data_IF_965652001930
#
_entry.id   IF_965652001930
#
_cell.length_a   1.000
_cell.length_b   1.000
_cell.length_c   1.000
_cell.angle_alpha   90.00
_cell.angle_beta   90.00
_cell.angle_gamma   90.00
#
_symmetry.space_group_name_H-M   'P 1'
#
loop_
_entity.id
_entity.type
_entity.pdbx_description
1 polymer ?
#
# COMPACT_ATOMS: atom_id res chain seq x y z
N UNK A 1 -0.70 -41.61 -13.35
CA UNK A 1 -1.05 -41.14 -11.90
C UNK A 1 -1.52 -39.30 -11.82
N UNK A 2 -1.16 -38.92 -12.33
CA UNK A 2 -1.86 -37.49 -12.30
C UNK A 2 -2.63 -36.85 -13.38
N UNK A 3 -2.99 -37.66 -13.90
CA UNK A 3 -4.02 -37.30 -15.11
C UNK A 3 -5.77 -38.12 -14.78
N UNK A 4 -5.61 -39.22 -13.74
CA UNK A 4 -6.60 -39.74 -12.94
C UNK A 4 -7.41 -38.82 -11.78
N UNK A 5 -6.13 -37.50 -11.50
CA UNK A 5 -6.93 -36.82 -10.22
C UNK A 5 -8.22 -35.67 -11.24
N UNK A 6 -9.18 -35.75 -9.90
CA UNK A 6 -9.95 -34.20 -10.03
C UNK A 6 -8.95 -33.03 -10.18
N UNK A 7 -9.77 -31.77 -11.15
CA UNK A 7 -8.99 -30.93 -11.37
C UNK A 7 -8.72 -30.20 -10.29
N UNK A 8 -9.40 -30.11 -9.20
CA UNK A 8 -9.38 -29.32 -8.25
C UNK A 8 -8.06 -29.63 -7.06
N UNK A 9 -8.64 -31.02 -7.47
CA UNK A 9 -7.13 -31.54 -6.44
C UNK A 9 -5.77 -31.56 -6.85
N UNK A 10 -5.48 -31.36 -8.04
CA UNK A 10 -4.35 -30.89 -9.16
C UNK A 10 -4.46 -29.23 -9.11
N UNK A 11 -5.53 -28.58 -8.94
CA UNK A 11 -5.19 -27.29 -8.69
C UNK A 11 -4.33 -26.98 -7.23
N UNK A 12 -5.63 -27.62 -6.05
CA UNK A 12 -4.59 -27.64 -5.02
C UNK A 12 -3.24 -28.04 -4.96
N UNK A 13 -2.83 -29.08 -5.41
CA UNK A 13 -1.07 -29.53 -5.66
C UNK A 13 -0.30 -28.16 -6.22
N UNK A 14 -0.77 -27.56 -7.24
CA UNK A 14 -0.29 -26.81 -7.76
C UNK A 14 0.04 -25.10 -7.00
N UNK A 15 -0.76 -25.08 -5.73
CA UNK A 15 -1.22 -24.07 -5.08
C UNK A 15 0.01 -24.30 -4.54
N UNK A 16 0.59 -25.57 -3.72
CA UNK A 16 2.01 -25.86 -2.87
C UNK A 16 3.10 -25.48 -3.98
N UNK A 17 3.41 -25.86 -5.15
CA UNK A 17 4.38 -25.80 -5.88
C UNK A 17 5.02 -24.08 -5.97
N UNK A 18 6.14 -24.39 -6.11
CA UNK A 18 6.98 -23.07 -6.24
C UNK A 18 6.76 -22.73 -7.84
N UNK A 19 7.42 -21.22 -7.89
CA UNK A 19 7.10 -21.04 -9.47
C UNK A 19 7.58 -21.54 -10.39
N UNK A 20 8.94 -22.30 -10.00
CA UNK A 20 10.01 -22.81 -10.98
C UNK A 20 9.16 -24.10 -10.85
N UNK A 21 8.70 -24.88 -9.90
CA UNK A 21 8.30 -26.20 -10.57
C UNK A 21 7.22 -26.28 -11.11
N UNK A 22 6.02 -25.28 -11.06
CA UNK A 22 5.20 -25.02 -11.54
C UNK A 22 5.24 -24.85 -13.18
N UNK A 23 6.26 -23.87 -13.48
CA UNK A 23 6.86 -24.02 -14.84
C UNK A 23 7.11 -24.89 -15.48
N UNK A 24 8.07 -26.16 -14.21
CA UNK A 24 8.71 -26.91 -15.15
C UNK A 24 7.21 -28.34 -15.29
N UNK A 25 6.64 -28.28 -14.51
CA UNK A 25 5.35 -28.86 -14.35
C UNK A 25 4.35 -28.92 -15.80
N UNK A 26 4.28 -27.10 -16.21
CA UNK A 26 3.62 -26.84 -17.26
C UNK A 26 3.80 -27.46 -18.78
N UNK A 27 5.39 -27.93 -18.83
CA UNK A 27 6.10 -28.30 -19.54
C UNK A 27 6.05 -29.86 -19.91
N UNK A 28 5.43 -30.68 -18.79
CA UNK A 28 5.64 -32.14 -19.23
C UNK A 28 4.48 -32.34 -20.03
N UNK A 29 3.32 -31.80 -20.10
CA UNK A 29 2.04 -32.54 -21.07
C UNK A 29 1.10 -30.93 -21.13
N UNK A 30 -0.11 -31.43 -22.44
CA UNK A 30 -0.87 -29.99 -22.98
C UNK A 30 -1.69 -29.80 -21.62
N UNK A 31 -2.62 -31.19 -21.07
CA UNK A 31 -3.55 -30.60 -20.46
C UNK A 31 -2.73 -30.23 -19.03
N UNK A 32 -1.66 -30.65 -18.71
CA UNK A 32 -1.07 -29.81 -17.18
C UNK A 32 -0.57 -28.34 -17.39
N UNK A 33 -0.14 -27.95 -18.42
CA UNK A 33 -0.10 -26.52 -19.00
C UNK A 33 -1.16 -25.57 -19.08
N UNK A 34 -3.02 -26.32 -19.39
CA UNK A 34 -3.42 -25.50 -19.02
C UNK A 34 -4.17 -25.07 -17.88
N UNK A 35 -3.62 -25.94 -16.93
CA UNK A 35 -3.89 -26.16 -15.38
C UNK A 35 -3.01 -25.33 -14.90
N UNK A 36 -1.73 -25.19 -14.74
CA UNK A 36 -0.65 -24.71 -14.43
C UNK A 36 -0.70 -23.41 -14.57
N UNK A 37 -0.93 -22.97 -15.85
CA UNK A 37 -1.17 -21.82 -16.45
C UNK A 37 -2.31 -21.12 -15.69
N UNK A 38 -3.12 -21.15 -15.44
CA UNK A 38 -4.24 -20.30 -14.48
C UNK A 38 -3.16 -19.54 -13.06
N UNK A 39 -2.43 -20.78 -12.36
CA UNK A 39 -1.97 -20.27 -11.42
C UNK A 39 -0.16 -19.62 -11.51
N UNK A 40 0.08 -20.33 -12.55
CA UNK A 40 1.26 -19.34 -13.33
C UNK A 40 1.30 -18.10 -13.33
N UNK A 41 -0.28 -17.22 -13.62
CA UNK A 41 -0.68 -16.38 -14.11
C UNK A 41 -1.84 -15.96 -12.65
N UNK A 42 -1.79 -15.87 -11.44
CA UNK A 42 -2.38 -15.62 -10.35
C UNK A 42 -1.78 -14.82 -9.66
N UNK A 43 -0.51 -14.52 -9.74
CA UNK A 43 0.24 -13.62 -9.05
C UNK A 43 1.19 -12.91 -10.06
N UNK A 44 1.13 -11.48 -10.44
CA UNK A 44 1.65 -10.55 -11.33
C UNK A 44 2.52 -9.46 -10.57
N UNK A 45 3.70 -9.57 -10.34
CA UNK A 45 5.05 -8.57 -10.24
C UNK A 45 4.90 -7.35 -11.44
N UNK A 46 4.80 -6.12 -11.19
CA UNK A 46 4.88 -4.87 -11.94
C UNK A 46 6.51 -4.72 -11.58
N UNK A 47 7.67 -4.97 -12.33
CA UNK A 47 8.65 -4.48 -11.95
C UNK A 47 9.62 -2.95 -13.07
N UNK A 48 9.69 -1.90 -11.98
CA UNK A 48 10.31 -0.96 -13.14
C UNK A 48 11.75 -1.32 -13.95
N UNK A 49 11.86 -1.20 -15.30
CA UNK A 49 12.84 -1.26 -16.08
C UNK A 49 13.74 0.00 -16.56
N UNK A 50 14.56 -0.01 -16.46
CA UNK A 50 15.69 -0.26 -15.41
C UNK A 50 15.38 -0.11 -13.84
N UNK A 51 15.69 -1.19 -13.30
CA UNK A 51 15.26 -1.11 -11.72
C UNK A 51 15.30 0.29 -11.15
N UNK A 52 16.31 1.08 -11.28
CA UNK A 52 16.77 2.24 -10.92
C UNK A 52 15.71 2.91 -11.36
N UNK A 53 14.70 3.16 -12.44
CA UNK A 53 13.86 4.24 -12.95
C UNK A 53 12.63 3.66 -12.28
N UNK A 54 11.94 3.80 -11.63
CA UNK A 54 10.45 3.21 -10.56
C UNK A 54 9.14 3.46 -11.78
N UNK A 55 9.53 4.76 -12.31
CA UNK A 55 8.04 5.20 -13.24
C UNK A 55 8.67 4.46 -14.66
N UNK A 56 9.59 3.55 -15.04
CA UNK A 56 9.56 3.05 -16.17
C UNK A 56 9.26 1.90 -16.23
N UNK A 57 7.60 1.47 -15.50
CA UNK A 57 7.06 0.57 -16.26
C UNK A 57 5.94 0.22 -17.77
N UNK A 58 5.68 -1.00 -18.20
CA UNK A 58 5.30 -1.04 -18.98
C UNK A 58 3.94 -1.21 -18.59
N UNK A 59 3.47 -0.19 -19.38
CA UNK A 59 1.86 0.10 -18.91
C UNK A 59 0.77 -0.46 -20.09
N UNK A 60 1.32 -1.79 -20.71
CA UNK A 60 0.94 -2.63 -21.26
C UNK A 60 0.59 -3.95 -20.76
N UNK A 61 1.61 -4.01 -19.78
CA UNK A 61 1.54 -5.54 -19.23
C UNK A 61 2.01 -6.72 -20.39
N UNK A 62 1.51 -8.02 -19.68
CA UNK A 62 0.92 -9.01 -20.05
C UNK A 62 0.27 -9.33 -21.38
N UNK A 63 -0.76 -9.85 -21.97
CA UNK A 63 -1.10 -10.02 -23.01
C UNK A 63 -2.95 -9.93 -22.50
N UNK A 64 -4.05 -9.74 -22.50
CA UNK A 64 -5.21 -10.09 -21.86
C UNK A 64 -5.96 -11.56 -21.38
N UNK A 65 -5.28 -12.53 -22.15
CA UNK A 65 -5.82 -14.00 -21.73
C UNK A 65 -5.09 -14.51 -20.65
N UNK A 66 -3.84 -13.79 -20.21
CA UNK A 66 -3.04 -13.82 -19.12
C UNK A 66 -3.38 -13.22 -17.93
N UNK A 67 -3.82 -12.24 -18.00
CA UNK A 67 -4.78 -10.96 -17.17
C UNK A 67 -5.86 -11.55 -16.43
N UNK A 68 -6.90 -12.34 -16.93
CA UNK A 68 -8.08 -12.72 -17.18
C UNK A 68 -7.71 -13.99 -15.42
N UNK A 69 -6.07 -14.29 -15.29
CA UNK A 69 -6.22 -15.33 -14.02
C UNK A 69 -5.43 -14.69 -12.89
N UNK A 70 -5.19 -13.38 -12.91
CA UNK A 70 -4.56 -12.61 -12.01
C UNK A 70 -5.62 -12.16 -11.23
N UNK A 71 -5.44 -12.31 -9.51
CA UNK A 71 -5.64 -12.18 -8.70
C UNK A 71 -5.44 -11.16 -7.75
N UNK A 72 -3.95 -11.29 -8.00
CA UNK A 72 -2.82 -10.39 -7.20
C UNK A 72 -1.66 -9.47 -7.87
N UNK A 73 -2.19 -8.29 -7.58
CA UNK A 73 -1.08 -7.05 -7.96
C UNK A 73 -0.36 -7.03 -7.38
N UNK A 74 1.10 -6.58 -7.84
CA UNK A 74 2.33 -6.21 -6.82
C UNK A 74 2.83 -5.06 -7.45
N UNK A 75 3.64 -4.17 -7.15
CA UNK A 75 4.60 -2.80 -7.60
C UNK A 75 5.97 -2.99 -6.53
N UNK A 76 6.81 -3.89 -7.27
CA UNK A 76 8.29 -4.06 -6.91
C UNK A 76 8.97 -3.85 -7.31
N UNK A 77 9.88 -2.72 -7.04
CA UNK A 77 10.62 -2.54 -7.62
C UNK A 77 12.13 -3.50 -8.12
N UNK A 78 12.31 -4.50 -7.03
CA UNK A 78 13.46 -5.49 -7.10
C UNK A 78 14.00 -5.26 -5.76
N UNK A 79 15.01 -5.53 -5.26
CA UNK A 79 16.28 -5.99 -4.19
C UNK A 79 17.13 -4.86 -4.35
N UNK A 80 17.49 -4.28 -5.95
CA UNK A 80 18.86 -3.48 -6.19
C UNK A 80 17.93 -2.02 -6.31
N UNK A 81 16.66 -1.70 -5.75
CA UNK A 81 16.10 -0.44 -5.88
C UNK A 81 16.57 0.61 -4.63
N UNK A 82 17.22 1.29 -4.88
CA UNK A 82 17.35 2.41 -3.85
C UNK A 82 16.16 2.28 -2.66
N UNK A 83 15.86 2.41 -1.56
CA UNK A 83 15.30 2.12 -0.65
C UNK A 83 14.81 3.68 -0.05
N UNK A 84 15.69 4.80 -0.37
CA UNK A 84 15.49 5.74 0.04
C UNK A 84 15.12 6.86 -0.54
N UNK A 85 14.49 6.61 -1.59
CA UNK A 85 14.23 7.61 -3.04
C UNK A 85 12.64 7.57 -2.91
N UNK A 86 11.81 8.14 -2.50
CA UNK A 86 10.61 8.38 -3.48
C UNK A 86 10.92 9.20 -4.52
N UNK A 87 10.44 8.59 -5.79
CA UNK A 87 9.93 9.45 -7.27
C UNK A 87 10.35 10.90 -7.07
N UNK A 88 9.87 11.91 -6.25
CA UNK A 88 9.56 12.89 -6.47
C UNK A 88 11.16 13.53 -5.48
N UNK A 89 11.79 12.98 -5.21
CA UNK A 89 12.94 13.43 -4.37
C UNK A 89 14.55 13.27 -5.57
N UNK A 90 13.72 12.40 -7.03
CA UNK A 90 14.75 12.53 -7.75
C UNK A 90 14.67 13.53 -9.18
N UNK A 91 13.02 14.50 -8.68
CA UNK A 91 12.16 14.99 -9.97
C UNK A 91 13.52 16.23 -9.91
N UNK A 92 13.87 16.55 -10.89
CA UNK A 92 14.85 17.59 -11.27
C UNK A 92 14.79 18.22 -12.93
N UNK A 93 13.93 17.55 -13.23
CA UNK A 93 13.91 17.55 -15.32
C UNK A 93 12.63 17.25 -15.68
N UNK A 94 11.90 18.15 -16.59
CA UNK A 94 10.63 18.33 -17.23
C UNK A 94 10.99 17.63 -18.79
N UNK A 95 10.04 17.17 -19.07
CA UNK A 95 9.24 16.85 -20.70
C UNK A 95 7.75 16.84 -20.29
N UNK A 96 6.90 17.25 -21.52
CA UNK A 96 5.80 16.80 -21.92
C UNK A 96 5.53 16.43 -23.54
N UNK A 97 5.14 15.46 -23.44
CA UNK A 97 5.08 14.36 -24.91
C UNK A 97 4.31 13.05 -24.80
N UNK A 98 3.63 12.45 -25.94
CA UNK A 98 2.93 11.54 -25.57
C UNK A 98 3.37 10.10 -25.15
N UNK A 99 3.47 9.76 -24.06
CA UNK A 99 4.44 8.81 -23.24
C UNK A 99 4.16 7.33 -23.14
N UNK A 100 2.77 7.52 -23.54
CA UNK A 100 2.86 5.75 -24.25
C UNK A 100 3.30 5.13 -25.16
N UNK A 101 4.18 5.57 -25.96
CA UNK A 101 4.54 4.82 -27.20
C UNK A 101 6.04 4.92 -27.24
N UNK A 102 7.10 6.22 -26.46
CA UNK A 102 8.26 5.92 -26.01
C UNK A 102 9.11 5.08 -25.74
N UNK A 103 9.71 4.34 -26.34
CA UNK A 103 10.83 3.31 -25.51
C UNK A 103 11.64 3.83 -24.42
N UNK A 104 11.59 2.66 -23.17
CA UNK A 104 12.40 4.07 -22.20
C UNK A 104 13.91 4.20 -22.63
N UNK A 105 14.63 4.11 -23.46
CA UNK A 105 15.97 3.47 -23.51
C UNK A 105 17.01 4.51 -24.12
N UNK A 106 16.25 5.92 -24.86
CA UNK A 106 16.82 7.33 -25.08
C UNK A 106 16.66 8.19 -24.87
N UNK A 107 17.26 8.90 -23.76
CA UNK A 107 17.80 10.62 -24.04
C UNK A 107 18.06 10.89 -22.39
N UNK A 108 19.83 10.93 -22.30
CA UNK A 108 20.66 12.04 -22.28
C UNK A 108 20.26 13.53 -23.36
N UNK A 109 19.47 14.16 -22.61
CA UNK A 109 20.11 15.47 -23.05
C UNK A 109 19.01 16.44 -22.75
N UNK A 110 19.14 17.22 -21.96
CA UNK A 110 18.75 18.53 -22.05
C UNK A 110 18.90 19.72 -23.10
N UNK A 111 17.67 19.80 -23.78
CA UNK A 111 17.36 21.27 -24.19
C UNK A 111 16.00 21.21 -25.06
N UNK A 112 15.27 22.74 -24.87
CA UNK A 112 14.11 22.68 -25.31
C UNK A 112 12.52 22.57 -24.98
N UNK A 113 12.09 23.85 -24.49
CA UNK A 113 10.84 24.25 -24.42
C UNK A 113 9.54 23.64 -23.60
N UNK A 114 8.70 23.70 -23.17
CA UNK A 114 8.04 25.86 -23.16
C UNK A 114 6.62 25.78 -23.15
N UNK A 115 6.03 24.88 -22.08
CA UNK A 115 4.58 24.76 -22.14
C UNK A 115 3.96 23.54 -21.14
N UNK A 116 3.85 23.93 -20.25
CA UNK A 116 3.17 23.93 -19.25
C UNK A 116 1.67 23.84 -19.11
N UNK A 117 0.94 23.15 -19.39
CA UNK A 117 -0.84 23.32 -19.57
C UNK A 117 -1.15 23.63 -18.02
N UNK A 118 -1.69 25.41 -18.70
CA UNK A 118 -2.85 25.71 -17.59
C UNK A 118 -3.10 25.97 -16.23
N UNK A 119 -2.19 27.29 -16.03
CA UNK A 119 -2.87 28.23 -15.44
C UNK A 119 -1.73 29.22 -16.05
N UNK A 120 -2.69 30.50 -15.71
CA UNK A 120 -1.55 31.94 -16.07
C UNK A 120 -0.85 32.09 -15.07
N UNK A 121 0.60 31.70 -14.88
CA UNK A 121 1.65 32.21 -13.68
C UNK A 121 2.57 31.44 -13.62
N UNK A 122 2.78 30.22 -14.23
CA UNK A 122 4.03 29.46 -14.59
C UNK A 122 4.55 27.93 -14.14
N UNK A 123 4.77 27.11 -14.64
CA UNK A 123 6.23 25.79 -14.43
C UNK A 123 5.35 24.49 -13.39
N UNK A 124 4.82 23.62 -14.13
CA UNK A 124 4.82 22.38 -13.79
C UNK A 124 6.25 21.70 -14.04
N UNK A 125 6.87 21.06 -13.07
CA UNK A 125 7.74 20.09 -12.83
C UNK A 125 7.42 19.05 -12.44
N UNK A 126 6.98 18.48 -12.62
CA UNK A 126 6.55 16.92 -12.16
C UNK A 126 6.51 15.50 -13.40
N UNK A 127 7.18 15.14 -14.02
CA UNK A 127 7.03 13.90 -14.60
C UNK A 127 7.16 12.63 -14.31
N UNK A 128 8.43 12.04 -14.15
CA UNK A 128 8.03 10.88 -13.41
C UNK A 128 7.35 10.63 -12.91
N UNK A 129 6.79 10.62 -11.66
CA UNK A 129 5.54 10.52 -10.91
C UNK A 129 4.55 10.66 -11.40
N UNK A 130 3.83 11.47 -12.34
CA UNK A 130 2.63 11.50 -13.12
C UNK A 130 2.67 10.31 -13.89
N UNK A 131 4.13 10.33 -14.81
CA UNK A 131 4.46 9.09 -15.83
C UNK A 131 3.92 7.84 -15.25
N UNK A 132 4.43 7.47 -13.86
CA UNK A 132 4.21 5.99 -13.23
C UNK A 132 2.90 6.02 -12.78
N UNK A 133 2.08 7.43 -12.64
CA UNK A 133 0.61 7.20 -12.16
C UNK A 133 0.03 6.54 -13.73
N UNK A 134 0.07 7.41 -14.74
CA UNK A 134 -0.82 7.43 -15.97
C UNK A 134 -0.51 6.05 -16.57
N UNK A 135 0.96 5.36 -16.17
CA UNK A 135 1.44 3.94 -16.61
C UNK A 135 0.66 2.93 -15.95
N UNK A 136 0.70 2.90 -14.68
CA UNK A 136 0.22 2.45 -13.25
C UNK A 136 -2.11 2.18 -14.34
N UNK A 137 -2.52 3.49 -14.16
CA UNK A 137 -3.56 3.59 -14.46
C UNK A 137 -4.11 2.61 -15.82
N UNK A 138 -3.29 2.70 -16.92
CA UNK A 138 -3.22 2.09 -17.88
C UNK A 138 -3.94 0.62 -17.90
N UNK A 139 -2.44 -0.15 -17.19
CA UNK A 139 -2.65 -1.20 -16.49
C UNK A 139 -3.76 -1.58 -15.78
N UNK A 140 -3.88 -0.34 -14.84
CA UNK A 140 -5.54 -1.46 -13.92
C UNK A 140 -6.76 -1.21 -14.70
N UNK A 141 -6.60 -0.42 -15.60
CA UNK A 141 -7.64 -0.26 -16.54
C UNK A 141 -8.00 -1.86 -17.23
N UNK A 142 -7.05 -2.54 -17.35
CA UNK A 142 -6.90 -3.58 -18.26
C UNK A 142 -7.95 -5.34 -17.34
N UNK A 143 -7.76 -4.56 -16.07
CA UNK A 143 -8.24 -5.82 -15.25
C UNK A 143 -10.05 -5.43 -15.36
N UNK A 144 -10.76 -6.82 -14.92
CA UNK A 144 -12.10 -6.54 -14.97
C UNK A 144 -12.71 -6.84 -13.43
N UNK A 145 -13.41 -5.88 -13.60
CA UNK A 145 -14.17 -5.08 -11.93
C UNK A 145 -14.33 -6.19 -11.19
N UNK A 146 -13.97 -6.11 -9.84
CA UNK A 146 -13.71 -7.45 -8.48
C UNK A 146 -12.69 -8.12 -9.16
N UNK A 147 -11.84 -8.00 -10.09
CA UNK A 147 -11.17 -9.01 -10.40
C UNK A 147 -9.70 -9.16 -9.55
N UNK A 148 -9.49 -8.03 -8.54
CA UNK A 148 -7.90 -8.26 -7.69
C UNK A 148 -8.56 -8.64 -7.00
N UNK A 149 -7.67 -9.68 -5.64
CA UNK A 149 -8.20 -10.18 -4.46
C UNK A 149 -6.61 -9.49 -3.56
N UNK A 150 -5.57 -9.22 -4.33
CA UNK A 150 -4.86 -8.32 -3.61
C UNK A 150 -3.87 -7.66 -4.30
N UNK A 151 -3.77 -6.13 -3.57
CA UNK A 151 -2.91 -5.40 -4.14
C UNK A 151 -2.00 -5.00 -3.25
N UNK A 152 -0.04 -4.88 -3.53
CA UNK A 152 0.94 -4.68 -3.30
C UNK A 152 1.51 -3.47 -3.92
N UNK A 153 2.09 -2.49 -2.89
CA UNK A 153 2.81 -1.25 -3.28
C UNK A 153 3.90 -1.08 -2.55
N UNK A 154 5.17 -1.67 -2.96
CA UNK A 154 6.58 -1.92 -2.12
C UNK A 154 7.60 -0.75 -2.82
N UNK A 155 6.98 -0.12 -3.81
CA UNK A 155 7.74 0.89 -4.56
C UNK A 155 8.41 2.35 -3.16
N UNK A 156 8.58 1.97 -2.35
CA UNK A 156 9.10 2.69 -1.37
C UNK A 156 8.86 4.27 -1.48
N UNK A 157 7.43 4.71 -2.29
CA UNK A 157 7.19 5.80 -2.47
C UNK A 157 5.68 6.32 -2.26
N UNK A 158 5.47 7.56 -2.17
CA UNK A 158 3.99 8.15 -2.57
C UNK A 158 3.49 6.83 -3.19
N UNK A 159 1.91 6.64 -3.00
CA UNK A 159 1.02 6.13 -4.28
C UNK A 159 0.41 7.42 -4.73
N UNK A 160 0.17 7.36 -6.02
CA UNK A 160 -0.44 8.14 -6.74
C UNK A 160 -2.08 8.06 -6.27
N UNK A 161 -2.54 8.99 -6.40
CA UNK A 161 -4.09 8.73 -6.10
C UNK A 161 -5.28 8.42 -6.99
N UNK A 162 -4.76 8.42 -8.26
CA UNK A 162 -5.41 7.54 -9.63
C UNK A 162 -5.93 6.34 -9.26
N UNK A 163 -4.52 5.30 -8.64
CA UNK A 163 -4.26 4.11 -8.49
C UNK A 163 -5.50 3.83 -7.31
N UNK A 164 -5.17 4.57 -5.64
CA UNK A 164 -5.94 4.32 -4.94
C UNK A 164 -7.77 4.30 -5.52
N UNK A 165 -7.88 5.56 -6.00
CA UNK A 165 -9.41 5.59 -6.88
C UNK A 165 -9.41 4.50 -7.55
N UNK A 166 -8.36 3.74 -8.56
CA UNK A 166 -9.27 2.96 -9.36
C UNK A 166 -9.47 1.63 -8.44
N UNK A 167 -8.60 1.56 -7.55
CA UNK A 167 -8.78 0.40 -6.62
C UNK A 167 -10.21 0.13 -6.08
N UNK A 168 -10.57 1.55 -5.10
CA UNK A 168 -11.55 1.71 -4.79
C UNK A 168 -12.66 1.36 -5.26
N UNK A 169 -12.65 1.96 -6.76
CA UNK A 169 -13.86 2.04 -7.63
C UNK A 169 -14.35 0.77 -7.97
N UNK A 170 -13.19 -0.31 -8.33
CA UNK A 170 -13.12 -1.30 -9.37
C UNK A 170 -13.06 -2.28 -9.02
N UNK A 171 -12.38 -2.46 -7.26
CA UNK A 171 -11.84 -3.86 -6.74
C UNK A 171 -11.93 -3.41 -4.86
N UNK A 172 -13.15 -3.20 -4.91
CA UNK A 172 -13.91 -3.10 -3.39
C UNK A 172 -13.86 -4.68 -3.24
N UNK A 173 -13.49 -5.74 -3.40
CA UNK A 173 -13.51 -7.44 -2.74
C UNK A 173 -12.02 -7.49 -2.85
N UNK A 174 -11.75 -6.55 -2.72
CA UNK A 174 -9.47 -6.97 -1.94
C UNK A 174 -9.83 -7.22 -0.89
N UNK A 175 -8.92 -8.39 -0.69
CA UNK A 175 -9.14 -8.90 0.83
C UNK A 175 -7.57 -8.82 1.62
N UNK A 176 -6.45 -8.10 0.54
CA UNK A 176 -4.94 -7.57 1.01
C UNK A 176 -4.51 -6.69 0.55
N UNK A 177 -4.21 -6.00 1.10
CA UNK A 177 -4.04 -4.25 0.73
C UNK A 177 -2.74 -4.67 1.46
N UNK A 178 -1.17 -4.54 0.73
CA UNK A 178 0.39 -3.94 1.33
C UNK A 178 0.87 -3.13 1.23
N UNK A 179 0.95 -1.89 1.82
CA UNK A 179 1.80 -0.67 1.29
C UNK A 179 2.96 -0.71 1.72
N UNK A 180 3.51 0.05 1.36
CA UNK A 180 5.13 0.52 1.45
C UNK A 180 5.12 1.91 0.78
N UNK A 181 5.55 3.20 1.78
CA UNK A 181 5.46 4.32 1.04
C UNK A 181 6.44 4.60 1.52
N UNK A 182 6.99 6.27 1.38
CA UNK A 182 7.67 7.06 2.03
C UNK A 182 7.37 8.15 2.93
N UNK A 183 7.54 8.04 4.39
CA UNK A 183 6.78 9.03 5.42
C UNK A 183 7.21 10.32 5.37
N UNK A 184 8.30 10.49 4.53
CA UNK A 184 8.47 12.01 4.18
C UNK A 184 9.12 12.63 3.48
N UNK A 185 8.18 12.61 1.89
CA UNK A 185 8.17 13.15 0.66
C UNK A 185 7.95 14.30 0.68
N UNK A 186 9.18 15.58 0.80
CA UNK A 186 9.20 16.42 1.65
C UNK A 186 8.44 17.82 0.63
N UNK A 187 8.12 17.30 -0.89
CA UNK A 187 7.68 18.56 -1.62
C UNK A 187 6.09 18.31 -1.72
N UNK A 188 5.33 16.82 -1.49
CA UNK A 188 3.88 16.35 -0.86
C UNK A 188 3.47 16.57 0.35
N UNK A 189 4.54 17.09 1.20
CA UNK A 189 4.06 17.22 3.11
C UNK A 189 2.67 18.24 3.11
N UNK A 190 1.83 18.88 2.08
CA UNK A 190 1.24 20.31 2.05
C UNK A 190 0.08 20.02 1.41
N UNK A 191 0.09 18.72 0.09
CA UNK A 191 -1.14 18.52 -0.34
C UNK A 191 -1.03 17.15 -0.88
N UNK A 192 -1.13 16.18 0.01
CA UNK A 192 -1.37 14.82 -0.66
C UNK A 192 -2.52 14.51 -0.98
N UNK A 193 -2.79 14.19 -2.55
CA UNK A 193 -4.15 13.93 -3.41
C UNK A 193 -4.54 12.54 -2.65
N UNK A 194 -3.70 11.94 -1.92
CA UNK A 194 -4.12 10.26 -1.56
C UNK A 194 -5.10 10.76 -0.13
N UNK A 195 -4.95 12.05 0.87
CA UNK A 195 -6.25 12.61 1.76
C UNK A 195 -6.95 12.31 1.99
N UNK A 196 -7.78 12.72 0.58
CA UNK A 196 -8.84 12.90 0.16
C UNK A 196 -9.85 11.46 -0.37
N UNK A 197 -8.83 10.80 -0.20
CA UNK A 197 -9.47 9.10 -0.75
C UNK A 197 -9.98 8.06 0.18
N UNK A 198 -11.57 8.37 0.33
CA UNK A 198 -11.96 7.41 0.95
C UNK A 198 -11.86 6.16 1.03
N UNK A 199 -10.63 5.61 1.95
CA UNK A 199 -10.73 3.78 1.54
C UNK A 199 -11.54 3.28 2.37
N UNK A 200 -12.28 3.83 2.82
CA UNK A 200 -13.18 2.88 3.74
C UNK A 200 -14.44 2.21 2.81
N UNK A 201 -13.94 2.09 1.08
CA UNK A 201 -14.85 1.44 0.40
C UNK A 201 -14.38 -0.10 0.24
N UNK A 202 -13.04 -0.25 0.79
CA UNK A 202 -12.55 -1.81 0.95
C UNK A 202 -13.23 -2.32 2.30
N UNK A 203 -14.28 -3.21 2.09
CA UNK A 203 -15.08 -3.66 3.13
C UNK A 203 -14.83 -5.32 3.28
N UNK A 204 -13.96 -5.60 2.40
CA UNK A 204 -13.72 -7.42 2.58
C UNK A 204 -12.18 -7.22 2.63
N UNK A 205 -11.59 -6.48 3.60
CA UNK A 205 -9.83 -6.76 4.13
C UNK A 205 -9.84 -7.72 5.11
N UNK A 206 -9.09 -9.04 5.06
CA UNK A 206 -8.64 -9.75 5.68
C UNK A 206 -7.07 -9.65 6.24
N UNK A 207 -6.48 -9.05 5.45
CA UNK A 207 -4.84 -8.40 5.44
C UNK A 207 -4.56 -6.97 5.57
N UNK A 208 -3.79 -6.48 6.51
CA UNK A 208 -3.74 -4.57 5.87
C UNK A 208 -2.48 -4.92 6.50
N UNK A 209 -1.31 -4.39 5.74
CA UNK A 209 0.10 -4.14 5.92
C UNK A 209 0.10 -2.62 5.12
N UNK A 210 0.74 -1.40 6.55
CA UNK A 210 1.18 -0.37 5.71
C UNK A 210 2.59 -0.12 6.92
N UNK A 211 3.69 0.31 5.79
CA UNK A 211 5.04 0.93 6.57
C UNK A 211 5.16 1.88 5.94
N UNK A 212 5.27 3.10 6.66
CA UNK A 212 5.87 4.41 6.67
C UNK A 212 4.90 5.10 6.16
N UNK A 213 3.57 5.28 6.84
CA UNK A 213 2.31 5.92 6.57
C UNK A 213 3.42 7.40 6.53
N UNK A 214 2.28 8.43 5.81
CA UNK A 214 2.18 9.81 6.42
C UNK A 214 1.60 10.16 6.81
N UNK A 215 1.39 11.51 7.99
CA UNK A 215 0.44 11.58 8.97
C UNK A 215 -1.07 11.62 8.29
N UNK A 216 -0.93 12.42 7.30
CA UNK A 216 -2.17 12.72 6.57
C UNK A 216 -2.80 11.23 6.11
N UNK A 217 -1.95 9.93 6.47
CA UNK A 217 -3.09 8.76 6.02
C UNK A 217 -3.95 7.96 7.00
N UNK A 218 -3.56 8.70 8.31
CA UNK A 218 -3.96 8.17 9.40
C UNK A 218 -5.15 7.74 9.93
N UNK A 219 -5.84 9.34 9.16
CA UNK A 219 -7.91 9.23 9.40
C UNK A 219 -7.80 8.15 8.05
N UNK A 220 -7.45 7.76 7.19
CA UNK A 220 -7.94 6.59 5.76
C UNK A 220 -7.13 5.06 6.61
N UNK A 221 -6.11 5.14 7.47
CA UNK A 221 -5.89 3.76 8.32
C UNK A 221 -7.44 3.70 8.88
N UNK A 222 -7.31 4.77 9.91
CA UNK A 222 -8.14 4.20 10.84
C UNK A 222 -9.62 3.73 10.64
N UNK A 223 -10.29 4.78 9.53
CA UNK A 223 -11.16 4.27 8.85
C UNK A 223 -11.08 2.66 8.08
N UNK A 224 -10.47 2.77 7.63
CA UNK A 224 -10.14 1.07 6.93
C UNK A 224 -10.16 -0.03 7.88
N UNK A 225 -9.10 -0.22 9.35
CA UNK A 225 -9.75 -0.93 10.31
C UNK A 225 -10.72 -0.87 10.88
N UNK A 226 -11.46 0.04 11.23
CA UNK A 226 -13.12 0.21 11.80
C UNK A 226 -13.81 -0.31 10.84
N UNK A 227 -13.76 -0.03 9.51
CA UNK A 227 -14.44 -1.34 8.26
C UNK A 227 -14.59 -2.27 8.18
N UNK A 228 -13.65 -3.31 8.72
CA UNK A 228 -13.24 -4.42 8.67
C UNK A 228 -12.68 -4.79 9.66
N UNK A 229 -13.17 -4.33 10.73
CA UNK A 229 -12.29 -4.70 12.43
C UNK A 229 -13.14 -6.45 12.51
N UNK A 230 -14.51 -6.73 12.05
CA UNK A 230 -15.06 -7.89 12.24
C UNK A 230 -14.57 -8.97 11.77
N UNK A 231 -13.85 -9.16 10.79
CA UNK A 231 -13.24 -9.81 9.96
C UNK A 231 -11.65 -9.96 9.25
N UNK A 232 -10.98 -8.72 10.03
CA UNK A 232 -9.56 -8.55 9.58
C UNK A 232 -8.72 -10.09 10.58
N UNK A 233 -8.29 -10.43 9.97
CA UNK A 233 -7.41 -11.38 10.39
C UNK A 233 -5.67 -11.06 10.67
N UNK A 234 -5.24 -9.92 9.72
CA UNK A 234 -4.29 -9.78 10.05
C UNK A 234 -3.52 -7.62 9.75
N UNK A 235 -3.28 -7.64 10.65
CA UNK A 235 -2.56 -5.85 10.45
C UNK A 235 -1.37 -5.48 11.16
N UNK A 236 -0.79 -5.23 10.03
CA UNK A 236 0.79 -4.91 10.44
C UNK A 236 0.49 -3.23 10.00
N UNK A 237 1.32 -2.43 11.30
CA UNK A 237 1.50 -1.06 11.24
C UNK A 237 2.90 -0.82 10.98
N UNK A 238 3.99 -0.03 10.60
CA UNK A 238 5.24 0.01 11.04
C UNK A 238 5.48 1.97 10.09
N UNK A 239 5.77 2.40 11.25
CA UNK A 239 6.29 3.72 11.56
C UNK A 239 7.68 4.05 11.06
N UNK A 240 8.16 3.19 10.13
CA UNK A 240 9.52 2.90 9.73
C UNK A 240 9.85 4.19 9.37
N UNK A 241 10.87 4.55 9.49
CA UNK A 241 11.41 5.66 8.89
C UNK A 241 11.39 7.09 9.89
N UNK A 242 10.20 6.97 10.36
CA UNK A 242 9.86 8.58 11.27
C UNK A 242 11.26 8.27 12.39
N UNK A 243 11.38 9.30 12.88
CA UNK A 243 12.51 9.83 13.91
C UNK A 243 11.63 10.65 15.16
N UNK A 244 12.51 10.50 16.15
CA UNK A 244 11.69 11.76 17.37
C UNK A 244 11.80 13.45 16.76
N UNK A 245 12.43 13.65 15.89
CA UNK A 245 12.18 14.91 15.91
C UNK A 245 11.37 14.90 14.66
N UNK A 246 11.32 14.13 13.96
CA UNK A 246 10.31 13.93 12.81
C UNK A 246 8.89 14.13 13.32
N UNK A 247 8.43 13.31 14.13
CA UNK A 247 7.17 12.64 14.74
C UNK A 247 6.80 13.78 15.34
N UNK A 248 7.64 15.14 16.14
CA UNK A 248 7.02 16.35 17.14
C UNK A 248 6.90 17.21 15.58
N UNK A 249 7.02 17.90 14.39
CA UNK A 249 7.18 18.21 13.08
C UNK A 249 5.59 18.16 12.30
N UNK A 250 5.40 16.73 12.37
CA UNK A 250 4.12 16.72 11.51
C UNK A 250 2.63 17.02 12.51
N UNK A 251 2.62 17.05 13.88
CA UNK A 251 2.20 17.42 14.44
C UNK A 251 1.41 18.53 14.44
N UNK A 252 2.41 19.83 13.78
CA UNK A 252 1.70 21.33 13.53
C UNK A 252 1.59 21.62 12.36
N UNK A 253 1.41 20.38 11.53
CA UNK A 253 0.77 20.52 9.89
C UNK A 253 -0.45 19.78 9.33
N UNK A 254 -0.90 19.45 10.26
CA UNK A 254 -2.30 18.24 9.66
C UNK A 254 -3.60 19.03 10.07
N UNK A 255 -3.22 19.71 11.17
CA UNK A 255 -4.92 20.53 11.92
C UNK A 255 -4.79 21.99 11.40
N UNK A 256 -4.76 22.76 10.30
CA UNK A 256 -4.67 24.22 10.53
C UNK A 256 -6.41 24.60 11.23
N UNK A 257 -6.94 24.18 12.04
CA UNK A 257 -8.18 24.78 12.32
C UNK A 257 -9.11 23.89 13.85
N UNK A 258 -8.53 22.57 13.80
CA UNK A 258 -9.35 21.65 15.31
C UNK A 258 -8.16 21.97 16.31
N UNK A 259 -9.16 22.72 17.85
CA UNK A 259 -8.56 23.46 18.37
C UNK A 259 -7.17 22.58 19.30
N UNK A 260 -6.24 23.59 18.90
CA UNK A 260 -4.61 22.94 18.82
C UNK A 260 -4.54 22.14 20.04
N UNK A 261 -5.27 22.75 21.67
CA UNK A 261 -4.72 21.66 22.38
C UNK A 261 -4.91 20.38 22.24
N UNK A 262 -5.59 20.05 21.62
CA UNK A 262 -5.59 18.31 21.89
C UNK A 262 -4.68 17.31 20.67
N UNK A 263 -4.41 18.31 20.23
CA UNK A 263 -2.97 17.47 19.51
C UNK A 263 -1.34 18.01 19.12
N UNK A 264 -1.43 19.24 19.85
CA UNK A 264 -0.22 19.86 19.97
C UNK A 264 1.32 18.92 20.74
N UNK A 265 2.08 18.64 20.34
CA UNK A 265 2.98 17.84 21.14
C UNK A 265 2.78 16.27 20.79
N UNK A 266 1.51 15.74 20.28
CA UNK A 266 1.58 14.55 20.43
C UNK A 266 2.65 13.76 19.00
N UNK A 267 3.19 13.32 19.66
CA UNK A 267 4.55 12.32 18.20
C UNK A 267 3.17 11.59 17.59
N UNK A 268 3.51 10.70 16.10
CA UNK A 268 3.08 10.55 14.80
C UNK A 268 2.20 9.31 15.53
N UNK A 269 3.48 8.53 16.18
CA UNK A 269 2.98 7.41 16.83
C UNK A 269 1.95 7.16 17.62
N UNK A 270 1.56 7.88 18.57
CA UNK A 270 0.69 8.51 19.80
C UNK A 270 -0.68 8.64 18.87
N UNK A 271 -0.52 9.83 17.77
CA UNK A 271 -2.12 10.41 16.67
C UNK A 271 -2.17 8.81 16.42
N UNK A 272 -1.37 8.06 15.03
CA UNK A 272 -1.77 6.80 14.74
C UNK A 272 -2.92 5.80 15.77
N UNK A 273 -2.19 5.39 16.55
CA UNK A 273 -2.62 4.61 17.74
C UNK A 273 -3.84 5.32 17.89
N UNK A 274 -4.32 6.62 18.38
CA UNK A 274 -5.50 7.26 18.99
C UNK A 274 -6.48 6.67 18.03
N UNK A 275 -6.39 7.50 16.62
CA UNK A 275 -7.39 7.17 15.07
C UNK A 275 -7.41 5.87 15.14
N UNK A 276 -6.56 4.99 15.14
CA UNK A 276 -6.67 3.43 15.20
C UNK A 276 -7.73 2.62 15.89
N UNK A 277 -7.42 2.93 17.30
CA UNK A 277 -7.84 2.16 18.08
C UNK A 277 -8.68 3.35 19.52
N UNK A 278 -9.08 3.72 19.11
CA UNK A 278 -10.02 4.79 19.90
C UNK A 278 -9.19 5.20 21.31
N UNK A 279 -8.22 5.21 20.88
CA UNK A 279 -8.16 5.80 22.23
C UNK A 279 -7.81 6.98 22.94
N UNK A 280 -8.77 7.79 21.99
CA UNK A 280 -9.49 9.50 22.73
C UNK A 280 -10.15 9.67 24.06
N UNK A 281 -9.62 10.69 24.06
CA UNK A 281 -10.35 11.01 25.78
C UNK A 281 -11.45 11.63 25.24
N UNK A 282 -12.41 11.35 25.00
CA UNK A 282 -13.51 11.94 24.82
C UNK A 282 -14.60 11.98 26.08
N UNK A 283 -14.73 13.45 26.30
CA UNK A 283 -15.47 13.33 27.64
C UNK A 283 -16.80 13.04 27.72
N UNK A 284 -17.41 12.55 26.75
CA UNK A 284 -19.13 12.13 26.56
C UNK A 284 -19.69 11.14 25.82
N UNK A 285 -18.42 10.24 25.31
CA UNK A 285 -18.97 9.17 24.85
C UNK A 285 -17.71 8.23 24.91
N UNK A 286 -18.30 6.88 25.19
CA UNK A 286 -17.16 5.64 25.90
C UNK A 286 -16.75 5.46 24.26
N UNK A 287 -15.47 5.55 23.88
CA UNK A 287 -15.17 5.43 22.74
C UNK A 287 -15.21 3.64 22.63
N UNK A 288 -15.80 4.14 21.41
CA UNK A 288 -16.11 2.38 20.51
C UNK A 288 -14.99 1.68 20.69
N UNK A 289 -14.48 0.79 21.40
CA UNK A 289 -13.02 0.32 21.83
C UNK A 289 -13.23 -0.76 20.65
N UNK A 290 -12.60 -0.91 19.22
CA UNK A 290 -12.60 -1.50 18.16
C UNK A 290 -12.46 -2.98 18.46
N UNK A 291 -13.26 -4.18 18.42
CA UNK A 291 -12.96 -5.12 18.79
C UNK A 291 -12.32 -6.10 17.35
N UNK A 292 -11.36 -6.67 17.48
CA UNK A 292 -10.61 -7.48 16.53
C UNK A 292 -10.69 -9.00 16.62
N UNK A 293 -12.35 -9.28 16.66
CA UNK A 293 -12.06 -10.91 16.74
C UNK A 293 -11.78 -12.12 16.21
N UNK A 294 -11.68 -11.82 14.56
CA UNK A 294 -10.79 -12.78 13.62
C UNK A 294 -9.46 -12.53 14.11
N UNK A 295 -8.73 -11.48 14.32
CA UNK A 295 -7.45 -11.06 14.67
C UNK A 295 -6.15 -12.31 14.80
N UNK A 296 -5.34 -12.79 13.86
CA UNK A 296 -4.28 -13.84 14.47
C UNK A 296 -2.58 -12.89 14.34
N UNK A 297 -2.74 -12.05 13.17
CA UNK A 297 -1.69 -11.30 13.72
C UNK A 297 -1.48 -10.09 13.63
N UNK A 298 -0.89 -9.49 14.53
CA UNK A 298 -0.63 -8.00 14.98
C UNK A 298 0.88 -8.06 15.09
N UNK A 299 1.39 -6.66 13.92
CA UNK A 299 2.73 -6.35 14.25
C UNK A 299 2.95 -4.57 14.27
N UNK A 300 2.91 -4.22 15.35
CA UNK A 300 3.05 -2.62 15.61
C UNK A 300 4.24 -2.35 16.01
N UNK A 301 5.33 -1.52 14.30
CA UNK A 301 6.44 -1.06 14.99
C UNK A 301 6.19 0.55 14.90
N UNK A 302 6.99 0.92 16.46
CA UNK A 302 6.93 2.69 16.78
C UNK A 302 4.90 3.05 16.50
N UNK A 303 4.18 2.30 16.90
CA UNK A 303 2.69 2.87 17.26
C UNK A 303 2.88 2.45 18.62
N UNK A 304 2.18 3.60 19.64
CA UNK A 304 2.01 3.20 20.95
C UNK A 304 0.72 2.81 21.36
N UNK A 305 0.70 1.70 22.24
CA UNK A 305 -0.10 0.72 22.31
C UNK A 305 -0.78 1.64 23.71
N UNK A 306 -0.27 2.22 24.21
CA UNK A 306 -0.64 3.44 25.48
C UNK A 306 -0.69 4.58 24.99
N UNK A 307 -1.50 5.46 25.79
CA UNK A 307 -1.46 6.73 25.42
C UNK A 307 -0.77 7.18 26.72
N UNK A 308 0.63 7.56 26.64
CA UNK A 308 1.07 8.45 27.56
C UNK A 308 0.57 9.49 28.43
N UNK A 309 -0.01 10.31 27.27
CA UNK A 309 -0.71 11.44 28.33
C UNK A 309 -2.08 11.24 28.84
N UNK A 310 -2.48 10.23 28.74
CA UNK A 310 -4.24 10.05 29.03
C UNK A 310 -4.13 8.77 29.89
N UNK A 311 -3.04 7.51 29.86
CA UNK A 311 -3.19 6.02 30.59
C UNK A 311 -3.45 5.40 29.92
N UNK A 312 -4.78 5.31 28.36
CA UNK A 312 -5.81 4.66 28.32
C UNK A 312 -5.00 3.58 27.51
N UNK A 313 -4.79 2.45 27.45
CA UNK A 313 -4.14 1.22 26.60
C UNK A 313 -5.05 0.55 26.10
N UNK A 314 -4.75 -0.38 24.91
CA UNK A 314 -5.80 -1.07 23.98
C UNK A 314 -5.77 -2.22 25.23
N UNK A 315 -6.88 -2.42 25.68
CA UNK A 315 -7.14 -4.07 26.58
C UNK A 315 -6.70 -5.13 25.35
N UNK A 316 -6.10 -5.77 25.98
CA UNK A 316 -5.74 -7.25 25.57
C UNK A 316 -6.91 -8.27 25.30
N UNK A 317 -7.96 -7.47 25.97
CA UNK A 317 -9.05 -8.01 25.77
C UNK A 317 -9.78 -8.18 24.38
N UNK A 318 -9.87 -7.10 23.43
CA UNK A 318 -10.49 -6.89 22.69
C UNK A 318 -9.45 -7.80 21.21
N UNK A 319 -8.84 -8.57 21.58
CA UNK A 319 -7.67 -9.24 21.03
C UNK A 319 -7.97 -10.70 20.87
N UNK A 320 -7.91 -11.69 19.80
CA UNK A 320 -8.01 -13.16 19.97
C UNK A 320 -6.91 -13.57 21.07
N UNK A 321 -7.41 -14.34 21.77
CA UNK A 321 -5.94 -15.26 22.83
C UNK A 321 -4.91 -15.74 21.95
N UNK A 322 -5.02 -15.91 20.64
CA UNK A 322 -3.92 -16.19 19.86
C UNK A 322 -2.87 -15.00 19.47
N UNK A 323 -3.06 -13.73 19.12
CA UNK A 323 -2.72 -12.94 18.87
C UNK A 323 -2.22 -12.16 20.55
N UNK A 324 -2.78 -12.31 21.71
CA UNK A 324 -2.34 -11.98 22.97
C UNK A 324 -0.76 -12.40 23.25
N UNK A 325 -0.17 -13.61 22.65
CA UNK A 325 1.24 -13.64 22.87
C UNK A 325 2.24 -12.70 22.20
N UNK A 326 1.39 -12.47 20.81
CA UNK A 326 2.61 -11.35 20.42
C UNK A 326 2.74 -10.07 20.62
N UNK A 327 1.71 -9.93 21.45
CA UNK A 327 1.74 -8.41 22.54
C UNK A 327 2.26 -8.44 23.64
N UNK A 328 2.70 -9.56 24.16
CA UNK A 328 3.35 -9.46 24.99
C UNK A 328 4.50 -9.78 24.67
N UNK A 329 5.03 -10.01 23.95
CA UNK A 329 6.79 -9.99 23.02
C UNK A 329 6.94 -8.11 22.57
N UNK A 330 5.55 -7.30 22.19
CA UNK A 330 6.29 -6.06 21.74
C UNK A 330 5.66 -5.32 23.45
N UNK A 331 5.44 -5.71 24.56
CA UNK A 331 5.42 -4.88 26.00
C UNK A 331 6.87 -4.95 26.37
N UNK A 332 7.08 -6.55 26.13
CA UNK A 332 8.56 -6.43 27.08
C UNK A 332 10.04 -6.26 26.05
N UNK A 333 9.66 -4.87 25.11
CA UNK A 333 10.84 -4.26 24.81
C UNK A 333 10.36 -2.86 24.90
N UNK A 334 10.22 -2.19 25.96
CA UNK A 334 10.49 -1.04 25.93
C UNK A 334 11.66 -0.97 27.09
N UNK A 335 12.66 -0.26 26.45
CA UNK A 335 14.13 0.49 27.77
C UNK A 335 13.33 1.18 28.93
N UNK A 336 13.19 0.56 30.33
CA UNK A 336 12.68 1.40 31.33
C UNK A 336 13.12 2.94 31.35
#
# INVERSE_FOLDING_TARGET
>A
MLASLPPEILENICDKLSGIDLQRLSLTAKWLHKITFRQLWRSLTIKPYPESERHCINPYGPLQYCLQYTRELRFDPGVDADPKRCIHAGDWLGYMGNWTDKVPLHQYTWEARGDSFGLEGGKLVRVKFECLAQRAVILLNRFNAGQLESFSWYYTSCIPCEILEILCLKHPCIQSLSLVTDPFCSRFNRWSRTSDIDLSAFLNLRRLSWKAPMGCHFDNIASLVKANARHLEELELELHGWSPDHESRESTAVHPGENLEVWDNIPASAMLARKTFGLEVTTSKAAEQICFPKLRRLKITRVALRDENTGIQVLASSIDSSARRLLSCVLDNLPI
#
